data_IF_932535973742
#
_entry.id   IF_932535973742
#
_cell.length_a   1.000
_cell.length_b   1.000
_cell.length_c   1.000
_cell.angle_alpha   90.00
_cell.angle_beta   90.00
_cell.angle_gamma   90.00
#
_symmetry.space_group_name_H-M   'P 1'
#
loop_
_entity.id
_entity.type
_entity.pdbx_description
1 polymer ?
#
# COMPACT_ATOMS: atom_id res chain seq x y z
N UNK A 1 -0.46 -34.73 -2.60
CA UNK A 1 -1.97 -33.86 -1.88
C UNK A 1 -1.61 -32.65 -2.91
N UNK A 2 -2.40 -32.54 -3.93
CA UNK A 2 -2.87 -31.30 -4.58
C UNK A 2 -3.78 -30.46 -3.70
N UNK A 3 -3.03 -29.31 -3.46
CA UNK A 3 -3.75 -27.78 -2.32
C UNK A 3 -4.42 -27.75 -3.55
N UNK A 4 -6.42 -27.87 -3.30
CA UNK A 4 -7.22 -27.28 -4.11
C UNK A 4 -7.30 -25.98 -3.50
N UNK A 5 -6.45 -25.02 -4.08
CA UNK A 5 -7.15 -23.71 -4.24
C UNK A 5 -8.59 -23.44 -3.93
N UNK A 6 -9.10 -23.23 -2.89
CA UNK A 6 -10.25 -23.11 -2.90
C UNK A 6 -10.66 -21.65 -3.29
N UNK A 7 -11.73 -21.32 -4.26
CA UNK A 7 -11.67 -20.17 -5.32
C UNK A 7 -12.28 -18.56 -3.92
N UNK A 8 -12.19 -18.98 -2.91
CA UNK A 8 -12.65 -18.67 -1.91
C UNK A 8 -11.48 -17.31 -1.16
N UNK A 9 -10.74 -18.05 -1.30
CA UNK A 9 -9.29 -17.21 -0.33
C UNK A 9 -8.88 -15.80 -1.09
N UNK A 10 -8.73 -15.86 -2.69
CA UNK A 10 -8.60 -14.26 -3.45
C UNK A 10 -9.05 -13.54 -3.12
N UNK A 11 -10.96 -13.67 -3.21
CA UNK A 11 -11.81 -12.52 -2.59
C UNK A 11 -11.15 -12.01 -1.24
N UNK A 12 -11.26 -13.16 -0.44
CA UNK A 12 -11.41 -12.85 1.35
C UNK A 12 -9.89 -11.55 1.27
N UNK A 13 -8.99 -12.07 0.67
CA UNK A 13 -7.88 -11.28 0.81
C UNK A 13 -7.64 -10.17 0.29
N UNK A 14 -8.28 -9.89 -1.09
CA UNK A 14 -8.69 -8.42 -1.02
C UNK A 14 -9.56 -7.65 -0.45
N UNK A 15 -10.46 -8.20 0.36
CA UNK A 15 -11.10 -7.48 1.19
C UNK A 15 -10.20 -7.23 2.55
N UNK A 16 -9.56 -7.95 2.86
CA UNK A 16 -8.72 -8.05 4.36
C UNK A 16 -7.63 -6.89 3.63
N UNK A 17 -7.26 -6.56 2.95
CA UNK A 17 -6.27 -5.90 2.02
C UNK A 17 -7.00 -4.57 1.71
N UNK A 18 -7.66 -4.29 1.41
CA UNK A 18 -8.96 -3.17 1.12
C UNK A 18 -8.64 -1.92 2.46
N UNK A 19 -9.31 -3.34 3.35
CA UNK A 19 -9.92 -2.49 5.03
C UNK A 19 -8.28 -1.94 5.79
N UNK A 20 -7.40 -2.94 5.39
CA UNK A 20 -5.79 -2.53 5.92
C UNK A 20 -5.49 -0.84 5.18
N UNK A 21 -5.52 -0.89 3.57
CA UNK A 21 -5.23 0.67 3.38
C UNK A 21 -5.94 1.06 4.01
N UNK A 22 -7.58 1.56 3.90
CA UNK A 22 -8.35 1.85 4.96
C UNK A 22 -8.01 2.44 5.87
N UNK A 23 -8.00 1.55 6.88
CA UNK A 23 -7.55 1.87 8.33
C UNK A 23 -6.12 2.82 8.18
N UNK A 24 -5.01 2.34 7.42
CA UNK A 24 -3.36 3.27 7.04
C UNK A 24 -4.18 4.43 6.36
N UNK A 25 -4.76 4.71 5.55
CA UNK A 25 -5.16 6.19 5.27
C UNK A 25 -5.87 6.71 6.43
N UNK A 26 -6.75 6.48 7.07
CA UNK A 26 -7.38 6.74 8.57
C UNK A 26 -6.41 7.27 9.74
N UNK A 27 -4.96 6.98 9.08
CA UNK A 27 -3.99 7.23 10.47
C UNK A 27 -3.73 8.51 9.96
N UNK A 28 -3.63 9.03 9.01
CA UNK A 28 -3.19 10.11 8.36
C UNK A 28 -4.46 11.64 8.79
N UNK A 29 -5.25 10.86 9.51
CA UNK A 29 -6.36 12.32 9.37
C UNK A 29 -6.07 12.80 10.78
N UNK A 30 -5.70 13.81 10.76
CA UNK A 30 -5.26 14.72 11.83
C UNK A 30 -6.15 14.47 13.27
N UNK A 31 -7.09 14.28 13.63
CA UNK A 31 -7.80 13.85 14.25
C UNK A 31 -7.67 12.33 15.02
N UNK A 32 -6.96 11.32 13.98
CA UNK A 32 -6.21 10.33 14.96
C UNK A 32 -4.84 10.51 14.58
N UNK A 33 -4.03 11.25 14.19
CA UNK A 33 -2.84 11.96 14.60
C UNK A 33 -2.59 11.78 15.88
N UNK A 34 -3.70 13.24 16.18
CA UNK A 34 -3.25 14.17 17.45
C UNK A 34 -3.70 12.80 18.34
N UNK A 35 -4.37 12.00 18.87
CA UNK A 35 -4.90 10.81 19.67
C UNK A 35 -3.38 10.01 20.03
N UNK A 36 -2.73 9.39 19.40
CA UNK A 36 -1.50 8.77 18.98
C UNK A 36 -0.49 9.62 19.71
N UNK A 37 -0.32 10.44 20.25
CA UNK A 37 0.74 11.14 20.96
C UNK A 37 2.07 11.35 20.24
N UNK A 38 2.85 12.80 20.30
CA UNK A 38 3.66 13.74 19.61
C UNK A 38 4.95 12.06 18.94
N UNK A 39 5.20 11.06 19.89
CA UNK A 39 6.15 9.95 19.35
C UNK A 39 6.23 8.94 18.31
N UNK A 40 4.57 8.61 18.11
CA UNK A 40 4.08 7.76 17.08
C UNK A 40 3.54 9.10 16.06
N UNK A 41 3.05 9.86 15.95
CA UNK A 41 3.03 11.22 15.18
C UNK A 41 4.25 10.75 14.15
N UNK A 42 5.60 10.99 14.74
CA UNK A 42 6.41 10.96 14.28
C UNK A 42 6.97 9.53 13.62
N UNK A 43 6.91 8.58 14.05
CA UNK A 43 6.68 7.38 13.11
C UNK A 43 5.74 7.07 12.03
N UNK A 44 4.89 8.20 11.15
CA UNK A 44 4.27 8.25 10.21
C UNK A 44 5.09 8.88 9.15
N UNK A 45 5.94 9.66 9.62
CA UNK A 45 6.12 10.93 8.88
C UNK A 45 7.41 9.86 8.08
N UNK A 46 7.67 10.81 6.57
CA UNK A 46 9.13 9.98 5.67
C UNK A 46 10.23 9.72 6.62
N UNK A 47 10.57 8.65 5.99
CA UNK A 47 11.93 7.99 7.06
C UNK A 47 13.23 8.55 6.06
N UNK A 48 14.01 9.69 6.93
CA UNK A 48 15.41 10.04 7.11
C UNK A 48 16.01 9.54 5.69
N UNK A 49 16.29 8.35 5.41
CA UNK A 49 16.47 7.36 4.44
C UNK A 49 16.06 7.87 2.83
N UNK A 50 14.67 7.88 3.12
CA UNK A 50 13.74 8.01 2.09
C UNK A 50 14.00 10.06 1.41
N UNK A 51 13.86 10.44 2.55
CA UNK A 51 14.25 11.88 2.23
C UNK A 51 15.84 11.94 1.39
N UNK A 52 16.62 11.71 2.33
CA UNK A 52 18.30 11.09 1.74
C UNK A 52 17.84 10.91 0.16
N UNK A 53 17.17 9.96 -0.03
CA UNK A 53 16.86 9.26 -1.02
C UNK A 53 16.48 9.92 -2.66
N UNK A 54 15.41 10.70 -2.28
CA UNK A 54 14.80 11.67 -3.13
C UNK A 54 15.47 13.10 -3.01
N UNK A 55 16.42 13.50 -2.39
CA UNK A 55 17.37 14.35 -2.54
C UNK A 55 18.54 14.02 -3.69
N UNK A 56 18.73 12.73 -3.60
CA UNK A 56 19.76 12.35 -4.50
C UNK A 56 21.34 12.30 -3.21
N UNK A 57 20.79 12.28 -1.95
CA UNK A 57 22.14 11.92 -1.45
C UNK A 57 22.41 10.39 -1.02
N UNK A 58 23.95 10.06 -1.78
CA UNK A 58 24.01 9.10 -1.79
C UNK A 58 23.92 8.45 -0.25
N UNK A 59 23.34 7.20 0.01
CA UNK A 59 23.24 6.75 1.10
C UNK A 59 24.89 6.08 1.15
N UNK A 60 25.38 6.13 2.52
CA UNK A 60 26.44 5.62 3.08
C UNK A 60 26.38 4.18 2.71
N UNK A 61 26.89 3.21 2.41
CA UNK A 61 26.98 1.70 2.15
C UNK A 61 27.09 1.17 3.27
N UNK A 62 25.96 0.73 4.17
CA UNK A 62 26.18 0.18 5.45
C UNK A 62 27.11 -1.28 5.18
N UNK A 63 27.78 -0.92 5.79
CA UNK A 63 28.97 -2.33 5.83
C UNK A 63 28.31 -3.26 6.46
N UNK A 64 28.24 -4.26 5.62
CA UNK A 64 27.05 -5.43 6.32
C UNK A 64 27.63 -6.04 7.88
N UNK A 65 28.96 -5.69 8.10
CA UNK A 65 29.17 -6.21 9.69
C UNK A 65 28.60 -5.40 10.54
N UNK A 66 27.55 -6.17 11.61
CA UNK A 66 27.30 -5.57 13.20
C UNK A 66 26.68 -3.67 13.51
N UNK A 67 25.88 -2.72 12.37
CA UNK A 67 25.43 -2.23 12.54
C UNK A 67 23.89 -2.36 12.27
N UNK A 68 23.05 -2.33 13.25
CA UNK A 68 21.76 -2.59 13.45
C UNK A 68 20.96 -2.16 12.26
N UNK A 69 20.35 -2.52 10.98
CA UNK A 69 19.53 -1.99 10.36
C UNK A 69 19.30 -0.81 10.23
N UNK A 70 18.45 -0.64 11.65
CA UNK A 70 17.51 0.18 12.31
C UNK A 70 18.15 0.97 13.31
N UNK A 71 18.52 2.49 13.22
CA UNK A 71 19.42 2.76 14.85
C UNK A 71 18.42 3.03 15.87
N UNK A 72 17.04 3.54 15.58
CA UNK A 72 15.75 3.81 16.62
C UNK A 72 15.26 2.51 16.30
N UNK A 73 13.88 2.24 17.79
CA UNK A 73 12.66 1.88 17.36
C UNK A 73 11.88 3.16 16.51
N UNK A 74 11.97 4.38 16.36
CA UNK A 74 11.07 5.34 15.72
C UNK A 74 11.35 4.71 13.74
N UNK A 75 12.65 4.39 13.92
CA UNK A 75 13.09 3.72 12.30
C UNK A 75 12.57 2.54 12.22
N UNK A 76 12.85 1.55 13.31
CA UNK A 76 11.99 0.78 12.74
C UNK A 76 10.33 0.70 13.03
N UNK A 77 9.66 1.36 13.05
CA UNK A 77 8.09 1.57 13.30
C UNK A 77 8.03 2.33 11.92
N UNK A 78 8.35 3.38 11.39
CA UNK A 78 8.83 4.07 9.79
C UNK A 78 8.73 2.77 8.94
N UNK A 79 9.70 2.10 9.23
CA UNK A 79 10.02 0.98 8.40
C UNK A 79 9.07 0.14 8.02
N UNK A 80 8.14 -0.56 9.16
CA UNK A 80 7.37 -1.27 9.24
C UNK A 80 5.77 -0.84 8.86
N UNK A 81 5.56 0.40 8.58
CA UNK A 81 4.28 1.30 8.51
C UNK A 81 4.46 1.43 7.39
N UNK A 82 5.80 1.53 6.00
CA UNK A 82 6.03 1.69 5.07
C UNK A 82 6.34 0.52 4.60
N UNK A 83 6.66 -0.98 5.03
CA UNK A 83 6.92 -2.10 4.41
C UNK A 83 5.04 -2.56 3.97
N UNK A 84 4.34 -2.40 5.16
CA UNK A 84 2.69 -2.68 5.58
C UNK A 84 1.81 -2.51 4.14
N UNK A 85 2.30 -1.19 4.24
CA UNK A 85 1.44 -0.39 3.10
C UNK A 85 1.81 -0.52 1.75
N UNK A 86 3.40 -0.56 1.34
CA UNK A 86 3.71 -1.17 0.08
C UNK A 86 3.16 -2.19 -0.19
N UNK A 87 3.51 -3.28 0.71
CA UNK A 87 3.36 -4.99 0.24
C UNK A 87 1.64 -4.76 0.41
N UNK A 88 0.47 -4.05 0.91
CA UNK A 88 -0.50 -4.34 0.85
C UNK A 88 -1.22 -3.24 -0.62
N UNK A 89 -0.70 -2.45 -0.95
CA UNK A 89 -0.79 -1.71 -2.44
C UNK A 89 -0.29 -3.12 -3.67
N UNK A 90 1.04 -3.50 -3.43
CA UNK A 90 1.91 -4.83 -4.29
C UNK A 90 0.85 -6.09 -4.15
N UNK A 91 0.37 -6.16 -3.29
CA UNK A 91 -0.49 -7.61 -3.69
C UNK A 91 -1.97 -7.13 -4.00
N UNK A 92 -2.52 -5.91 -3.71
CA UNK A 92 -3.73 -5.59 -4.58
C UNK A 92 -3.05 -6.02 -5.95
N UNK A 93 -2.48 -5.20 -6.36
CA UNK A 93 -1.58 -5.41 -7.62
C UNK A 93 -1.36 -6.45 -8.15
N UNK A 94 -1.22 -7.30 -7.70
CA UNK A 94 -0.80 -9.02 -8.15
C UNK A 94 -2.24 -9.57 -8.34
N UNK A 95 -2.88 -9.07 -7.17
CA UNK A 95 -4.51 -10.16 -6.87
C UNK A 95 -4.95 -9.63 -8.45
N UNK A 96 -4.85 -8.04 -8.68
CA UNK A 96 -5.53 -7.85 -10.05
C UNK A 96 -5.04 -8.83 -11.20
N UNK A 97 -3.67 -9.26 -11.60
CA UNK A 97 -2.86 -9.68 -12.22
C UNK A 97 -3.57 -11.14 -12.19
N UNK A 98 -3.54 -11.73 -10.82
CA UNK A 98 -4.10 -13.31 -10.90
C UNK A 98 -5.27 -13.65 -10.80
N UNK A 99 -6.28 -12.47 -10.69
CA UNK A 99 -7.59 -12.93 -10.75
C UNK A 99 -8.62 -12.63 -12.08
N UNK A 100 -7.89 -11.30 -12.90
CA UNK A 100 -8.31 -10.65 -13.93
C UNK A 100 -10.31 -10.59 -13.92
N UNK A 101 -10.16 -11.45 -14.72
CA UNK A 101 -12.32 -11.44 -14.93
C UNK A 101 -12.73 -11.24 -13.34
N UNK A 102 -11.93 -12.11 -12.19
CA UNK A 102 -13.02 -12.55 -11.54
C UNK A 102 -12.97 -11.10 -10.71
N UNK A 103 -11.60 -10.68 -10.46
CA UNK A 103 -11.26 -9.43 -9.74
C UNK A 103 -12.77 -8.50 -10.54
N UNK A 104 -12.55 -8.39 -11.19
CA UNK A 104 -13.53 -7.25 -12.20
C UNK A 104 -15.15 -7.87 -11.81
N UNK A 105 -15.18 -8.62 -11.56
CA UNK A 105 -16.68 -8.92 -11.35
C UNK A 105 -16.46 -9.02 -9.80
N UNK A 106 -15.98 -8.47 -8.86
CA UNK A 106 -16.20 -8.01 -7.54
C UNK A 106 -17.56 -6.96 -8.31
N UNK A 107 -18.77 -7.04 -7.03
CA UNK A 107 -19.49 -6.17 -6.84
C UNK A 107 -18.85 -4.76 -6.06
N UNK A 108 -19.44 -3.20 -6.69
CA UNK A 108 -18.54 -2.40 -6.96
C UNK A 108 -17.44 -1.91 -6.31
N UNK A 109 -16.37 -2.83 -6.87
CA UNK A 109 -15.04 -2.85 -6.94
C UNK A 109 -14.47 -1.21 -7.04
N UNK A 110 -14.94 -0.42 -7.86
CA UNK A 110 -14.45 0.87 -8.43
C UNK A 110 -14.79 1.67 -6.79
N UNK A 111 -16.03 1.54 -6.37
CA UNK A 111 -16.31 1.95 -5.28
C UNK A 111 -15.82 1.63 -3.77
N UNK A 112 -15.04 0.57 -3.74
CA UNK A 112 -14.33 0.01 -2.69
C UNK A 112 -13.24 0.39 -2.15
N UNK A 113 -12.42 0.15 -3.77
CA UNK A 113 -11.50 0.90 -3.79
C UNK A 113 -11.25 2.31 -3.69
N UNK A 114 -12.59 3.76 -4.18
CA UNK A 114 -12.05 4.60 -3.79
C UNK A 114 -12.36 5.10 -2.54
N UNK A 115 -13.22 4.17 -1.66
CA UNK A 115 -13.74 4.06 -0.36
C UNK A 115 -12.48 3.30 0.59
N UNK A 116 -11.43 2.90 -0.04
CA UNK A 116 -10.81 2.48 1.13
C UNK A 116 -8.98 2.70 0.29
N UNK A 117 -8.59 2.12 -0.80
CA UNK A 117 -7.37 2.29 -1.31
C UNK A 117 -7.39 4.03 -1.15
N UNK A 118 -8.03 4.82 -1.81
CA UNK A 118 -8.01 6.26 -2.07
C UNK A 118 -9.34 7.38 -1.03
N UNK A 119 -9.04 6.65 0.19
CA UNK A 119 -10.11 7.67 1.23
C UNK A 119 -9.21 8.58 1.92
N UNK A 120 -8.92 9.77 2.28
CA UNK A 120 -8.89 10.45 2.53
C UNK A 120 -7.26 10.96 1.68
N UNK A 121 -6.88 11.02 0.67
CA UNK A 121 -6.18 11.34 0.13
C UNK A 121 -5.40 12.50 0.25
N UNK A 122 -6.59 13.66 0.67
CA UNK A 122 -5.79 14.96 1.04
C UNK A 122 -5.14 15.18 2.09
N UNK A 123 -5.19 14.26 2.86
CA UNK A 123 -3.94 13.85 4.28
C UNK A 123 -2.61 13.01 3.97
N UNK A 124 -3.11 12.25 2.77
CA UNK A 124 -2.08 11.55 2.51
C UNK A 124 -1.23 11.84 2.06
N UNK A 125 0.36 11.61 2.84
CA UNK A 125 1.58 12.57 1.82
C UNK A 125 1.54 11.76 0.29
N UNK A 126 2.14 12.48 -0.90
CA UNK A 126 3.10 11.96 -1.87
C UNK A 126 3.80 10.95 -1.93
N UNK A 127 4.64 11.06 -0.89
CA UNK A 127 5.51 9.55 -1.11
C UNK A 127 4.70 8.20 -1.16
N UNK A 128 3.89 7.88 -0.55
CA UNK A 128 2.96 7.24 -0.22
C UNK A 128 1.78 7.15 -1.25
N UNK A 129 1.39 8.37 -2.15
CA UNK A 129 0.61 8.26 -3.30
C UNK A 129 1.16 6.93 -4.27
N UNK A 130 3.26 7.52 -4.27
CA UNK A 130 3.57 6.71 -5.08
C UNK A 130 3.40 4.89 -5.31
N UNK A 131 3.51 4.69 -4.12
CA UNK A 131 2.89 2.96 -3.63
C UNK A 131 1.48 2.91 -4.06
N UNK A 132 0.41 3.49 -4.03
CA UNK A 132 -0.78 3.53 -4.75
C UNK A 132 -0.66 3.47 -5.91
N UNK A 133 0.54 4.50 -6.69
CA UNK A 133 0.43 4.10 -8.33
C UNK A 133 1.17 2.45 -8.72
N UNK A 134 1.36 1.62 -7.92
CA UNK A 134 1.66 0.74 -7.95
C UNK A 134 0.38 -0.52 -8.18
N UNK A 135 -0.72 0.19 -7.52
CA UNK A 135 -2.09 -0.55 -7.77
C UNK A 135 -2.60 -0.62 -9.53
N UNK A 136 -1.47 0.64 -9.75
CA UNK A 136 -2.42 1.31 -11.09
C UNK A 136 -1.36 0.92 -12.21
N UNK A 137 -0.37 1.07 -11.72
CA UNK A 137 1.02 0.48 -13.02
C UNK A 137 0.94 -0.31 -13.33
N UNK A 138 0.47 -1.81 -12.90
CA UNK A 138 0.38 -2.85 -13.92
C UNK A 138 -0.59 -2.85 -14.86
N UNK A 139 0.29 -3.04 -16.19
CA UNK A 139 -0.61 -2.20 -17.08
C UNK A 139 -1.71 -2.96 -18.01
N UNK A 140 -2.03 -4.21 -17.10
CA UNK A 140 -3.41 -4.53 -17.87
C UNK A 140 -4.84 -4.28 -16.97
N UNK A 141 -4.83 -3.58 -15.88
CA UNK A 141 -5.97 -3.07 -15.51
C UNK A 141 -6.30 -1.60 -16.00
N UNK A 142 -5.53 -1.05 -17.00
CA UNK A 142 -5.87 0.35 -17.58
C UNK A 142 -5.91 -0.13 -19.12
N UNK A 143 -5.18 -1.25 -19.75
CA UNK A 143 -5.56 -1.90 -21.21
C UNK A 143 -6.99 -2.01 -21.55
N UNK A 144 -7.67 -1.24 -21.75
CA UNK A 144 -8.70 -0.54 -22.76
C UNK A 144 -9.14 -2.22 -23.75
N UNK A 145 -8.37 -3.18 -23.95
CA UNK A 145 -8.35 -4.60 -24.35
C UNK A 145 -9.47 -5.64 -23.89
N UNK A 146 -9.28 -5.47 -22.57
CA UNK A 146 -10.24 -6.45 -20.89
C UNK A 146 -11.26 -5.55 -20.36
N UNK A 147 -11.43 -4.60 -20.59
CA UNK A 147 -12.52 -3.91 -20.23
C UNK A 147 -14.03 -5.20 -21.25
N UNK A 148 -14.64 -5.55 -20.57
CA UNK A 148 -15.66 -5.94 -21.52
C UNK A 148 -16.48 -5.21 -22.71
N UNK A 149 -17.02 -5.22 -23.36
CA UNK A 149 -17.32 -4.75 -24.28
C UNK A 149 -18.74 -3.91 -24.06
N UNK A 150 -19.35 -4.44 -23.13
CA UNK A 150 -20.61 -3.68 -22.37
C UNK A 150 -20.65 -2.39 -21.55
N UNK A 151 -19.26 -1.57 -21.84
CA UNK A 151 -18.54 -0.82 -20.86
C UNK A 151 -18.28 0.25 -22.14
N UNK A 152 -18.12 0.13 -23.33
CA UNK A 152 -18.66 0.80 -24.43
C UNK A 152 -19.49 1.43 -25.08
#
# INVERSE_FOLDING_TARGET
PKVSLTSDQPQSLTLYTLLLLRTFNNLYLPEVVQKMGESYAKCLDMMEMDKKFILGLIQPVMDTGDVPVYRSAEERMQGFFRSIYESCCQVMGKLGQAMLQDFYSIPDLATRLLNSAFCNLSNVPDYRLRAMLYILQHPKALSFRWAPPSWM
#
